data_IF_338095697494
#
_entry.id   IF_338095697494
#
_cell.length_a   1.000
_cell.length_b   1.000
_cell.length_c   1.000
_cell.angle_alpha   90.00
_cell.angle_beta   90.00
_cell.angle_gamma   90.00
#
_symmetry.space_group_name_H-M   'P 1'
#
loop_
_entity.id
_entity.type
_entity.pdbx_description
1 polymer ?
#
# COMPACT_ATOMS: atom_id res chain seq x y z
N UNK A 1 -8.74 -3.16 -11.99
CA UNK A 1 -7.82 -4.20 -13.04
C UNK A 1 -6.10 -4.35 -12.23
N UNK A 2 -6.13 -5.51 -12.60
CA UNK A 2 -4.69 -5.57 -11.83
C UNK A 2 -3.26 -5.68 -13.07
N UNK A 3 -2.54 -4.76 -13.12
CA UNK A 3 -1.36 -5.52 -13.92
C UNK A 3 -0.35 -6.13 -12.99
N UNK A 4 0.23 -7.25 -13.62
CA UNK A 4 1.32 -8.27 -12.15
C UNK A 4 2.20 -8.01 -13.00
N UNK A 5 3.77 -7.82 -12.37
CA UNK A 5 4.88 -8.42 -13.01
C UNK A 5 5.41 -9.48 -12.02
N UNK A 6 5.51 -10.92 -12.18
CA UNK A 6 6.32 -11.42 -11.25
C UNK A 6 7.86 -10.95 -11.64
N UNK A 7 8.22 -11.06 -10.33
CA UNK A 7 10.20 -11.18 -10.61
C UNK A 7 10.42 -12.61 -11.08
N UNK A 8 11.02 -12.89 -12.21
CA UNK A 8 12.01 -14.10 -12.79
C UNK A 8 12.92 -14.55 -11.62
N UNK A 9 13.36 -13.89 -10.76
CA UNK A 9 13.79 -14.92 -9.53
C UNK A 9 12.69 -14.84 -7.93
N UNK A 10 11.56 -14.61 -8.68
CA UNK A 10 10.90 -15.05 -7.38
C UNK A 10 10.79 -16.42 -6.99
N UNK A 11 10.91 -16.65 -6.17
CA UNK A 11 11.21 -18.57 -5.29
C UNK A 11 9.83 -19.30 -4.93
N UNK A 12 8.71 -18.36 -5.44
CA UNK A 12 7.45 -18.48 -5.26
C UNK A 12 6.85 -17.93 -6.36
N UNK A 13 5.20 -18.65 -6.27
CA UNK A 13 4.36 -17.80 -7.76
C UNK A 13 3.23 -17.50 -6.83
N UNK A 14 2.44 -16.25 -7.27
CA UNK A 14 0.89 -15.58 -6.48
C UNK A 14 0.09 -16.69 -7.30
N UNK A 15 0.28 -17.59 -8.96
CA UNK A 15 -0.77 -17.26 -9.95
C UNK A 15 -1.64 -18.17 -9.06
N UNK A 16 -1.57 -18.78 -8.07
CA UNK A 16 -3.36 -20.11 -7.65
C UNK A 16 -3.98 -18.71 -6.80
N UNK A 17 -3.41 -17.84 -6.31
CA UNK A 17 -3.98 -16.85 -5.50
C UNK A 17 -4.89 -15.66 -6.62
N UNK A 18 -4.31 -15.33 -7.66
CA UNK A 18 -4.35 -14.80 -8.40
C UNK A 18 -5.68 -15.14 -9.66
N UNK A 19 -5.41 -16.63 -10.02
CA UNK A 19 -6.50 -17.59 -10.40
C UNK A 19 -7.50 -17.34 -9.55
N UNK A 20 -7.86 -17.20 -8.56
CA UNK A 20 -9.03 -17.58 -7.74
C UNK A 20 -9.49 -16.74 -7.65
N UNK A 21 -9.14 -15.56 -7.94
CA UNK A 21 -10.03 -13.78 -8.04
C UNK A 21 -10.86 -13.87 -9.23
N UNK A 22 -9.72 -14.16 -10.26
CA UNK A 22 -9.79 -13.90 -11.40
C UNK A 22 -10.92 -15.20 -12.33
N UNK A 23 -10.96 -16.50 -11.97
CA UNK A 23 -11.46 -17.17 -12.25
C UNK A 23 -13.17 -16.88 -11.30
N UNK A 24 -13.60 -16.13 -10.75
CA UNK A 24 -14.52 -16.23 -10.35
C UNK A 24 -15.36 -14.56 -10.51
N UNK A 25 -14.37 -13.83 -11.57
CA UNK A 25 -14.63 -12.65 -11.89
C UNK A 25 -14.79 -11.49 -10.98
N UNK A 26 -13.79 -11.28 -9.91
CA UNK A 26 -13.85 -10.43 -9.48
C UNK A 26 -12.73 -9.24 -9.13
N UNK A 27 -11.67 -9.51 -10.06
CA UNK A 27 -10.12 -9.12 -10.46
C UNK A 27 -10.04 -9.43 -11.87
N UNK A 28 -10.49 -8.35 -12.56
CA UNK A 28 -9.35 -8.48 -14.11
C UNK A 28 -8.07 -8.08 -14.27
N UNK A 29 -7.33 -9.46 -14.57
CA UNK A 29 -5.35 -10.18 -14.18
C UNK A 29 -4.93 -10.00 -15.14
N UNK A 30 -4.24 -8.94 -15.66
CA UNK A 30 -2.57 -9.18 -16.78
C UNK A 30 -1.79 -9.36 -15.95
N UNK A 31 -0.99 -10.48 -16.55
CA UNK A 31 0.00 -11.37 -15.84
C UNK A 31 1.13 -10.65 -16.97
N UNK A 32 2.47 -9.65 -16.74
CA UNK A 32 3.45 -9.44 -17.55
C UNK A 32 4.83 -10.13 -17.28
N UNK A 33 5.29 -10.57 -18.01
CA UNK A 33 6.40 -11.18 -18.39
C UNK A 33 7.65 -10.42 -18.44
N UNK A 34 8.52 -10.74 -17.93
CA UNK A 34 9.91 -9.94 -18.60
C UNK A 34 10.29 -9.66 -20.16
N UNK A 35 9.67 -10.75 -21.09
CA UNK A 35 9.28 -9.98 -22.30
C UNK A 35 8.62 -9.15 -23.26
N UNK A 36 7.48 -9.26 -22.35
CA UNK A 36 6.39 -8.27 -22.26
C UNK A 36 7.02 -6.43 -21.66
N UNK A 37 7.51 -6.79 -20.20
CA UNK A 37 8.26 -5.63 -19.79
C UNK A 37 9.59 -4.96 -20.61
N UNK A 38 10.19 -5.91 -20.74
CA UNK A 38 11.72 -5.41 -21.49
C UNK A 38 11.97 -5.56 -22.84
N UNK A 39 11.14 -6.41 -23.68
CA UNK A 39 11.17 -7.09 -25.14
C UNK A 39 12.77 -7.56 -25.20
N UNK A 40 13.66 -7.34 -26.44
CA UNK A 40 14.80 -7.99 -26.32
C UNK A 40 15.76 -7.66 -25.43
N UNK A 41 15.60 -6.77 -24.09
CA UNK A 41 16.45 -6.13 -23.12
C UNK A 41 16.22 -7.15 -22.19
N UNK A 42 15.47 -7.83 -22.26
CA UNK A 42 14.99 -9.11 -21.04
C UNK A 42 16.31 -9.70 -21.29
N UNK A 43 17.10 -10.06 -20.08
CA UNK A 43 18.36 -10.68 -19.95
C UNK A 43 17.39 -12.36 -19.66
N UNK A 44 18.74 -13.41 -19.86
CA UNK A 44 18.68 -14.71 -19.02
C UNK A 44 18.93 -14.76 -17.85
N UNK A 45 19.12 -15.49 -17.38
CA UNK A 45 19.18 -15.79 -16.12
C UNK A 45 20.66 -15.89 -16.00
N UNK A 46 21.70 -16.80 -16.98
CA UNK A 46 23.35 -16.62 -16.76
C UNK A 46 23.75 -15.09 -16.95
N UNK A 47 23.31 -14.62 -17.83
CA UNK A 47 23.56 -12.97 -18.23
C UNK A 47 23.54 -12.60 -16.92
N UNK A 48 22.46 -12.41 -16.27
CA UNK A 48 22.01 -11.59 -15.32
C UNK A 48 23.08 -12.17 -13.82
N UNK A 49 23.14 -13.47 -13.51
CA UNK A 49 23.61 -13.97 -12.18
C UNK A 49 25.67 -13.41 -12.77
N UNK A 50 25.99 -13.42 -14.19
CA UNK A 50 27.61 -12.87 -14.42
C UNK A 50 27.17 -11.49 -14.10
N UNK A 51 26.38 -10.53 -13.85
CA UNK A 51 26.53 -9.11 -13.67
C UNK A 51 26.80 -9.25 -12.00
N UNK A 52 27.71 -7.90 -11.99
CA UNK A 52 28.56 -7.56 -10.58
C UNK A 52 26.86 -6.53 -9.82
N UNK A 53 26.99 -6.49 -8.58
CA UNK A 53 25.32 -6.72 -7.26
C UNK A 53 24.86 -4.83 -8.06
N UNK A 54 26.04 -3.96 -8.57
CA UNK A 54 26.01 -2.88 -8.75
C UNK A 54 24.93 -2.88 -9.89
N UNK A 55 25.35 -3.67 -11.50
CA UNK A 55 24.50 -4.12 -12.41
C UNK A 55 23.33 -4.37 -12.06
N UNK A 56 23.27 -5.39 -11.74
CA UNK A 56 21.65 -6.76 -10.89
C UNK A 56 20.87 -5.39 -10.18
N UNK A 57 21.33 -4.55 -9.59
CA UNK A 57 20.87 -3.02 -8.41
C UNK A 57 19.77 -2.24 -10.09
N UNK A 58 20.91 -1.59 -10.85
CA UNK A 58 20.64 -0.94 -11.72
C UNK A 58 19.78 -1.68 -12.91
N UNK A 59 19.65 -3.23 -12.93
CA UNK A 59 18.96 -3.86 -14.23
C UNK A 59 17.23 -3.80 -13.29
N UNK A 60 17.17 -4.03 -12.00
CA UNK A 60 16.13 -4.29 -11.25
C UNK A 60 15.28 -3.30 -11.14
N UNK A 61 16.11 -1.67 -10.92
CA UNK A 61 15.51 -0.51 -10.90
C UNK A 61 15.05 -0.10 -12.35
N UNK A 62 15.60 -0.49 -13.60
CA UNK A 62 15.02 -0.46 -14.86
C UNK A 62 14.26 -1.23 -15.11
N UNK A 63 13.98 -2.07 -14.83
CA UNK A 63 12.66 -3.54 -15.09
C UNK A 63 11.83 -2.68 -14.26
N UNK A 64 11.85 -2.52 -13.17
CA UNK A 64 10.35 -1.87 -12.31
C UNK A 64 10.24 0.13 -13.07
N UNK A 65 11.01 0.32 -13.41
CA UNK A 65 11.01 1.59 -13.98
C UNK A 65 10.07 1.61 -15.73
N UNK A 66 10.34 0.42 -16.51
CA UNK A 66 9.92 0.41 -17.66
C UNK A 66 8.74 -0.37 -17.11
N UNK A 67 8.23 -1.32 -16.30
CA UNK A 67 7.04 -2.05 -15.84
C UNK A 67 6.19 -0.77 -15.79
N UNK A 68 6.12 0.03 -14.69
CA UNK A 68 5.24 0.87 -14.59
C UNK A 68 5.34 1.94 -15.75
N UNK A 69 5.99 2.32 -16.71
CA UNK A 69 5.30 2.74 -17.64
C UNK A 69 4.84 2.46 -19.20
N UNK A 70 5.11 1.10 -19.02
CA UNK A 70 4.42 0.18 -19.91
C UNK A 70 2.53 0.31 -19.15
N UNK A 71 2.61 -0.08 -17.64
CA UNK A 71 1.32 -0.29 -17.02
C UNK A 71 0.46 1.11 -17.49
N UNK A 72 1.50 2.43 -16.96
CA UNK A 72 0.25 3.69 -17.12
C UNK A 72 0.26 3.67 -18.61
N UNK A 73 0.85 3.85 -19.32
CA UNK A 73 0.32 3.83 -21.00
C UNK A 73 -1.01 3.04 -21.47
N UNK A 74 -0.30 2.03 -21.12
CA UNK A 74 -1.55 0.75 -21.29
C UNK A 74 -2.74 0.80 -20.51
N UNK A 75 -2.93 1.56 -19.37
CA UNK A 75 -4.10 1.85 -18.32
C UNK A 75 -4.91 3.33 -19.28
N UNK A 76 -4.11 4.63 -19.63
CA UNK A 76 -4.01 5.26 -20.01
C UNK A 76 -4.65 5.22 -21.67
N UNK A 77 -4.32 4.48 -22.45
CA UNK A 77 -4.95 4.39 -23.50
C UNK A 77 -5.80 3.82 -23.58
N UNK A 78 -6.49 2.78 -22.46
CA UNK A 78 -7.63 2.01 -22.07
C UNK A 78 -8.89 3.57 -22.04
N UNK A 79 -8.36 3.93 -21.97
CA UNK A 79 -9.52 5.41 -21.64
C UNK A 79 -10.33 4.88 -20.14
N UNK A 80 -10.52 3.65 -19.47
CA UNK A 80 -11.08 3.66 -18.32
C UNK A 80 -10.91 3.75 -16.92
N UNK A 81 -9.68 4.12 -16.74
CA UNK A 81 -9.49 3.89 -15.37
C UNK A 81 -8.79 5.82 -15.19
N UNK A 82 -9.54 5.69 -13.56
CA UNK A 82 -8.99 7.27 -12.74
C UNK A 82 -8.21 7.02 -12.49
N UNK A 83 -7.89 6.33 -11.24
CA UNK A 83 -6.66 6.79 -10.28
C UNK A 83 -6.27 5.41 -10.14
N UNK A 84 -4.37 5.41 -10.56
CA UNK A 84 -3.57 4.40 -10.93
C UNK A 84 -2.38 4.72 -9.63
N UNK A 85 -2.17 3.39 -8.82
CA UNK A 85 -0.78 3.21 -8.14
C UNK A 85 0.04 1.91 -8.29
N UNK A 86 1.21 2.04 -8.08
CA UNK A 86 2.24 1.09 -7.88
C UNK A 86 2.45 0.36 -6.60
N UNK A 87 2.06 -0.71 -6.14
CA UNK A 87 2.13 -1.53 -4.79
C UNK A 87 2.97 -2.57 -5.16
N UNK A 88 3.82 -2.63 -3.98
CA UNK A 88 4.96 -3.86 -3.41
C UNK A 88 4.08 -4.68 -2.74
N UNK A 89 4.30 -5.97 -3.16
CA UNK A 89 3.31 -6.99 -2.35
C UNK A 89 2.66 -7.39 -1.08
N UNK A 90 3.81 -6.05 0.00
CA UNK A 90 4.10 -6.17 1.21
C UNK A 90 3.58 -5.02 1.93
N UNK A 91 2.56 -4.45 0.97
CA UNK A 91 2.06 -3.04 1.21
C UNK A 91 0.68 -2.61 1.55
N UNK A 92 0.22 -2.16 2.34
CA UNK A 92 -1.55 -1.98 1.96
C UNK A 92 -1.91 -0.54 2.63
N UNK A 93 -2.85 -0.33 1.39
CA UNK A 93 -2.95 1.34 1.71
C UNK A 93 -4.54 1.48 1.99
N UNK A 94 -4.80 2.52 3.00
CA UNK A 94 -5.84 2.81 3.57
C UNK A 94 -6.54 4.25 3.55
N UNK A 95 -7.38 4.67 3.68
CA UNK A 95 -7.66 5.68 3.91
C UNK A 95 -7.11 6.42 5.38
N UNK A 96 -6.44 7.75 5.28
CA UNK A 96 -6.06 8.39 6.45
C UNK A 96 -7.24 8.62 7.83
N UNK A 97 -6.86 7.95 8.52
CA UNK A 97 -8.05 8.19 9.63
C UNK A 97 -8.09 9.74 10.53
N UNK A 98 -7.06 10.13 10.09
CA UNK A 98 -6.78 11.28 10.91
C UNK A 98 -7.17 12.72 9.85
N UNK A 99 -7.51 12.12 8.81
CA UNK A 99 -7.83 13.33 7.85
C UNK A 99 -9.51 12.86 7.67
N UNK A 100 -9.62 11.73 7.53
CA UNK A 100 -11.34 11.64 8.13
C UNK A 100 -12.13 12.38 8.44
N UNK A 101 -11.41 12.40 10.14
CA UNK A 101 -11.85 13.20 11.01
C UNK A 101 -11.92 14.53 11.13
N UNK A 102 -10.83 15.20 10.22
CA UNK A 102 -10.86 16.37 9.79
C UNK A 102 -11.69 17.32 8.95
N UNK A 103 -11.71 16.47 7.48
CA UNK A 103 -12.76 16.75 7.01
C UNK A 103 -14.13 16.41 6.37
N UNK A 104 -13.88 15.07 7.90
CA UNK A 104 -15.53 15.14 8.30
C UNK A 104 -16.25 16.26 8.89
N UNK A 105 -15.15 16.94 10.04
CA UNK A 105 -15.70 18.55 10.35
C UNK A 105 -15.51 19.67 9.35
N UNK A 106 -14.84 19.18 8.26
CA UNK A 106 -15.08 20.71 7.37
C UNK A 106 -16.22 20.31 6.62
N UNK A 107 -16.45 19.22 6.26
CA UNK A 107 -17.58 19.02 4.87
C UNK A 107 -19.02 19.25 6.41
N UNK A 108 -19.07 19.47 7.37
CA UNK A 108 -20.33 19.65 7.97
C UNK A 108 -20.21 20.74 8.50
N UNK A 109 -18.86 21.93 8.48
CA UNK A 109 -19.16 23.07 9.17
C UNK A 109 -19.54 23.57 7.49
N UNK A 110 -19.06 23.28 6.47
CA UNK A 110 -19.51 24.02 4.95
C UNK A 110 -20.71 23.94 4.65
N UNK A 111 -21.49 22.91 4.98
CA UNK A 111 -22.75 22.42 4.86
C UNK A 111 -23.53 23.33 5.61
N UNK A 112 -22.99 23.33 7.21
CA UNK A 112 -24.01 24.61 7.89
C UNK A 112 -23.72 25.68 7.80
N UNK A 113 -22.79 26.01 6.77
CA UNK A 113 -22.43 27.63 6.65
C UNK A 113 -23.17 28.30 5.76
N UNK A 114 -24.08 27.15 4.35
CA UNK A 114 -25.01 27.81 3.50
C UNK A 114 -26.28 27.72 4.52
N UNK A 115 -26.60 27.38 5.76
CA UNK A 115 -27.86 28.42 6.72
C UNK A 115 -27.26 29.40 7.52
N UNK A 116 -26.24 29.74 8.15
CA UNK A 116 -26.08 30.54 9.45
C UNK A 116 -25.35 31.76 8.73
N UNK A 117 -25.84 32.83 8.98
CA UNK A 117 -24.96 34.55 9.02
C UNK A 117 -23.97 34.37 9.75
N UNK A 118 -22.54 34.41 9.55
CA UNK A 118 -21.14 34.85 9.81
C UNK A 118 -21.40 35.65 11.08
N UNK A 119 -20.57 35.47 12.28
CA UNK A 119 -19.73 36.37 13.08
C UNK A 119 -18.15 35.73 12.79
N UNK A 120 -17.18 36.53 13.12
CA UNK A 120 -15.88 37.26 12.53
C UNK A 120 -14.98 35.53 13.74
N UNK A 121 -14.52 35.02 12.95
CA UNK A 121 -13.26 33.97 13.37
C UNK A 121 -12.14 34.89 13.90
N UNK A 122 -11.38 34.98 15.45
CA UNK A 122 -10.06 35.64 15.55
C UNK A 122 -9.65 34.37 16.32
N UNK A 123 -8.48 33.82 16.42
CA UNK A 123 -7.18 33.18 17.29
C UNK A 123 -7.92 31.33 17.36
N UNK A 124 -6.74 31.29 15.98
CA UNK A 124 -5.99 29.60 15.88
C UNK A 124 -4.39 29.92 15.83
N UNK A 125 -4.01 30.09 17.16
CA UNK A 125 -2.81 29.39 17.35
C UNK A 125 -2.78 29.04 18.77
N UNK A 126 -2.77 28.03 18.77
CA UNK A 126 -2.20 26.89 20.08
C UNK A 126 -2.95 25.49 19.87
N UNK A 127 -2.02 24.26 19.48
CA UNK A 127 -2.14 22.93 19.59
C UNK A 127 -0.54 22.84 19.16
N UNK A 128 0.06 21.95 19.95
CA UNK A 128 1.37 21.85 19.73
C UNK A 128 1.49 20.44 20.83
N UNK A 129 1.68 19.27 20.64
CA UNK A 129 2.43 18.55 20.49
C UNK A 129 2.21 17.42 21.85
N UNK A 130 1.62 17.76 22.96
CA UNK A 130 1.55 16.81 24.00
C UNK A 130 -0.49 16.54 24.21
N UNK A 131 -0.47 15.55 24.02
CA UNK A 131 -2.00 15.17 23.84
C UNK A 131 -2.01 13.42 23.64
N UNK A 132 -1.69 12.40 25.00
CA UNK A 132 -2.73 11.33 24.99
C UNK A 132 -4.07 11.45 23.57
N UNK A 133 -3.99 10.55 23.14
CA UNK A 133 -5.23 10.75 22.06
C UNK A 133 -6.39 10.92 22.90
N UNK A 134 -6.87 11.81 22.87
CA UNK A 134 -8.54 12.12 23.89
C UNK A 134 -9.48 10.88 23.48
N UNK A 135 -9.83 10.63 24.83
CA UNK A 135 -10.73 9.75 25.23
C UNK A 135 -12.23 9.67 23.96
N UNK A 136 -12.31 8.56 23.27
CA UNK A 136 -13.30 8.23 22.16
C UNK A 136 -14.52 8.74 21.98
N UNK A 137 -14.46 9.68 22.54
CA UNK A 137 -15.90 10.43 22.58
C UNK A 137 -16.60 10.50 20.82
N UNK A 138 -17.55 9.49 20.71
CA UNK A 138 -18.02 9.23 19.40
C UNK A 138 -18.35 9.81 18.43
N UNK A 139 -17.52 10.50 17.89
CA UNK A 139 -17.26 10.82 16.48
C UNK A 139 -18.84 10.46 15.68
N UNK A 140 -19.17 11.18 14.93
CA UNK A 140 -20.45 10.59 14.12
C UNK A 140 -19.28 9.36 13.20
N UNK A 141 -19.76 8.01 13.37
CA UNK A 141 -19.17 7.15 12.45
C UNK A 141 -19.47 7.54 11.02
N UNK A 142 -18.73 7.81 10.54
CA UNK A 142 -18.82 8.25 8.94
C UNK A 142 -18.98 6.97 8.18
N UNK A 143 -20.02 6.32 8.13
CA UNK A 143 -19.83 5.36 7.05
C UNK A 143 -18.98 5.16 6.27
N UNK A 144 -18.15 4.30 6.66
CA UNK A 144 -17.00 3.88 6.08
C UNK A 144 -16.89 4.58 4.30
N UNK A 145 -16.08 5.80 4.31
CA UNK A 145 -16.00 6.52 3.30
C UNK A 145 -15.13 5.46 2.28
N UNK A 146 -14.51 4.91 1.17
CA UNK A 146 -14.03 4.55 0.28
C UNK A 146 -12.85 5.04 -0.15
N UNK A 147 -11.74 4.03 -0.33
CA UNK A 147 -10.53 5.44 -0.77
C UNK A 147 -10.44 6.48 -2.07
N UNK A 148 -12.24 5.66 -2.98
CA UNK A 148 -12.10 6.30 -3.87
C UNK A 148 -13.09 7.19 -4.13
N UNK A 149 -14.16 7.25 -2.77
CA UNK A 149 -14.62 8.17 -2.18
C UNK A 149 -14.17 9.94 -1.97
N UNK A 150 -13.28 9.33 -1.20
CA UNK A 150 -11.97 10.06 -0.45
C UNK A 150 -11.41 11.42 -1.84
N UNK A 151 -11.11 10.50 -2.73
CA UNK A 151 -10.54 11.16 -3.98
C UNK A 151 -10.84 11.84 -4.50
N UNK A 152 -12.41 11.21 -4.94
CA UNK A 152 -13.01 11.84 -5.64
C UNK A 152 -13.41 13.46 -4.87
N UNK A 153 -14.25 13.56 -3.88
CA UNK A 153 -14.46 14.33 -2.93
C UNK A 153 -13.39 15.38 -2.46
N UNK A 154 -12.04 14.75 -2.65
CA UNK A 154 -11.02 15.75 -2.89
C UNK A 154 -10.81 16.36 -4.02
N UNK A 155 -11.25 15.85 -5.36
CA UNK A 155 -11.33 16.13 -6.66
C UNK A 155 -12.34 17.13 -6.54
N UNK A 156 -13.66 16.85 -6.60
CA UNK A 156 -14.27 17.73 -6.86
C UNK A 156 -14.47 19.23 -5.82
N UNK A 157 -14.22 19.02 -4.33
CA UNK A 157 -14.40 20.51 -3.84
C UNK A 157 -13.60 21.05 -3.50
N UNK A 158 -12.20 20.51 -4.10
CA UNK A 158 -10.70 21.41 -4.20
C UNK A 158 -10.73 21.76 -2.39
N UNK A 159 -11.04 20.84 -1.71
CA UNK A 159 -10.92 20.61 -0.32
C UNK A 159 -9.37 21.32 0.18
N UNK A 160 -8.04 20.05 -0.60
CA UNK A 160 -6.85 20.26 -0.48
C UNK A 160 -5.89 20.43 -1.63
N UNK A 161 -5.09 21.46 -1.59
CA UNK A 161 -4.40 21.17 -3.05
C UNK A 161 -3.59 20.50 -2.92
N UNK A 162 -3.12 19.12 -2.25
CA UNK A 162 -3.05 17.79 -1.90
C UNK A 162 -3.93 16.85 -3.02
N UNK A 163 -5.27 17.61 -2.81
CA UNK A 163 -6.29 16.14 -3.13
C UNK A 163 -6.49 17.05 -5.31
N UNK A 164 -6.76 18.21 -5.38
CA UNK A 164 -6.30 18.68 -6.53
C UNK A 164 -5.40 18.45 -7.48
N UNK A 165 -4.31 18.33 -6.83
CA UNK A 165 -3.21 17.58 -7.73
C UNK A 165 -3.47 16.42 -8.47
N UNK A 166 -3.21 16.06 -9.99
CA UNK A 166 -3.03 15.22 -10.66
C UNK A 166 -2.39 13.91 -9.99
N UNK A 167 -1.42 13.89 -8.81
CA UNK A 167 -0.66 13.12 -8.47
C UNK A 167 -1.24 13.43 -6.95
N UNK A 168 -1.70 12.41 -6.21
CA UNK A 168 -2.19 12.44 -5.01
C UNK A 168 -0.53 11.53 -4.17
N UNK A 169 0.49 12.19 -3.66
CA UNK A 169 1.02 11.81 -2.57
C UNK A 169 0.79 11.23 -1.16
N UNK A 170 1.01 9.72 -0.68
CA UNK A 170 0.88 9.84 0.56
C UNK A 170 1.58 8.77 1.29
N UNK A 171 1.36 8.95 2.59
CA UNK A 171 2.44 8.68 3.48
C UNK A 171 3.31 7.00 3.58
N UNK A 172 4.38 6.36 4.07
CA UNK A 172 4.54 5.12 4.48
C UNK A 172 4.94 4.88 5.76
N UNK A 173 4.16 3.91 5.76
CA UNK A 173 4.96 3.26 7.59
C UNK A 173 5.50 2.65 7.80
N UNK A 174 6.52 1.96 8.44
CA UNK A 174 7.42 0.90 8.33
C UNK A 174 6.84 0.14 9.26
N UNK A 175 6.42 -1.22 9.10
CA UNK A 175 5.96 -2.26 10.63
C UNK A 175 7.11 -3.44 10.46
N UNK A 176 7.44 -3.31 11.79
CA UNK A 176 8.61 -4.59 12.00
C UNK A 176 7.60 -5.04 12.56
N UNK A 177 8.72 -6.72 12.42
CA UNK A 177 8.47 -8.43 13.36
C UNK A 177 7.61 -8.26 14.59
N UNK A 178 7.33 -7.37 15.32
CA UNK A 178 6.97 -7.13 16.74
C UNK A 178 5.88 -7.66 16.82
N UNK A 179 5.40 -8.37 18.10
CA UNK A 179 4.23 -9.04 18.36
C UNK A 179 4.39 -8.48 20.23
N UNK A 180 3.04 -8.11 20.66
CA UNK A 180 2.73 -8.02 21.77
C UNK A 180 2.30 -9.68 22.28
N UNK A 181 2.48 -9.44 23.77
CA UNK A 181 2.28 -10.60 24.49
C UNK A 181 0.78 -10.97 23.97
N UNK A 182 -0.34 -10.05 23.52
CA UNK A 182 -2.04 -10.21 23.20
C UNK A 182 -1.72 -10.64 22.25
N UNK A 183 -1.15 -10.34 21.08
CA UNK A 183 -1.12 -10.44 19.49
C UNK A 183 -0.16 -12.10 19.45
N UNK A 184 0.41 -12.57 20.37
CA UNK A 184 0.51 -14.10 20.73
C UNK A 184 -0.28 -14.82 21.60
N UNK A 185 -1.20 -14.12 22.37
CA UNK A 185 -1.90 -14.79 22.98
C UNK A 185 -3.19 -15.40 21.63
N UNK A 186 -3.24 -14.72 21.22
CA UNK A 186 -4.36 -14.00 19.96
C UNK A 186 -4.31 -15.24 18.96
N UNK A 187 -2.82 -14.99 18.48
CA UNK A 187 -2.33 -16.26 17.06
C UNK A 187 -3.06 -17.31 17.18
N UNK A 188 -3.96 -17.78 17.89
CA UNK A 188 -4.20 -19.35 17.76
C UNK A 188 -5.94 -19.09 17.78
N UNK A 189 -6.49 -17.11 17.92
CA UNK A 189 -7.90 -16.80 17.75
C UNK A 189 -8.28 -16.90 16.69
N UNK A 190 -9.35 -17.15 16.63
CA UNK A 190 -9.90 -16.24 15.05
C UNK A 190 -9.88 -14.95 14.83
N UNK A 191 -9.82 -14.26 14.26
CA UNK A 191 -9.77 -12.77 13.96
C UNK A 191 -10.93 -11.97 14.48
N UNK A 192 -12.45 -12.47 14.72
CA UNK A 192 -13.38 -12.06 15.12
C UNK A 192 -14.50 -13.18 15.13
N UNK A 193 -15.48 -12.99 16.25
CA UNK A 193 -16.57 -14.16 16.61
C UNK A 193 -17.17 -14.53 15.20
N UNK A 194 -17.53 -15.94 14.80
CA UNK A 194 -18.27 -16.09 13.63
C UNK A 194 -17.47 -16.60 12.55
N UNK A 195 -16.28 -16.28 12.42
CA UNK A 195 -15.28 -17.07 11.41
C UNK A 195 -14.47 -18.37 11.72
N UNK A 196 -14.24 -18.62 10.53
CA UNK A 196 -13.11 -20.13 10.25
C UNK A 196 -12.36 -20.46 11.06
N UNK A 197 -12.51 -21.64 11.74
CA UNK A 197 -11.54 -21.54 12.88
C UNK A 197 -9.83 -21.37 12.28
N UNK A 198 -9.82 -21.44 11.04
CA UNK A 198 -8.90 -21.95 9.68
C UNK A 198 -8.17 -20.29 10.02
N UNK A 199 -9.16 -19.12 10.28
CA UNK A 199 -8.62 -17.29 9.87
C UNK A 199 -8.12 -17.52 11.30
N UNK A 200 -7.03 -17.89 11.42
CA UNK A 200 -5.84 -17.07 13.01
C UNK A 200 -5.26 -16.15 13.05
N UNK A 201 -5.43 -15.34 13.79
CA UNK A 201 -4.76 -13.67 13.35
C UNK A 201 -3.57 -13.67 13.19
N UNK A 202 -2.97 -14.82 13.61
CA UNK A 202 -1.35 -14.86 12.96
C UNK A 202 -1.18 -15.16 11.46
N UNK A 203 -2.20 -15.90 10.86
CA UNK A 203 -1.89 -16.11 9.16
C UNK A 203 -2.16 -14.51 8.53
N UNK A 204 -2.55 -13.68 9.56
CA UNK A 204 -2.66 -12.83 8.28
C UNK A 204 -1.59 -11.51 9.26
N UNK A 205 -0.48 -10.97 8.52
CA UNK A 205 0.27 -10.10 9.14
C UNK A 205 -0.10 -8.35 9.17
N UNK A 206 -1.33 -8.31 8.65
CA UNK A 206 -1.52 -7.12 9.06
C UNK A 206 -2.26 -6.88 10.52
N UNK A 207 -2.81 -8.36 11.27
CA UNK A 207 -3.02 -8.31 12.09
C UNK A 207 -2.34 -9.27 13.01
N UNK A 208 -1.05 -9.52 12.57
CA UNK A 208 0.37 -10.04 13.21
C UNK A 208 1.40 -9.16 13.98
N UNK A 209 0.88 -7.98 13.25
CA UNK A 209 2.68 -7.10 13.24
C UNK A 209 1.84 -5.51 13.16
N UNK A 210 1.62 -5.54 14.81
CA UNK A 210 0.74 -3.91 15.05
C UNK A 210 1.94 -2.96 15.57
N UNK A 211 3.26 -2.99 15.59
CA UNK A 211 3.96 -2.20 15.64
C UNK A 211 4.68 -1.23 14.30
N UNK A 212 4.53 -0.27 14.24
CA UNK A 212 5.33 0.74 13.16
C UNK A 212 6.56 1.62 14.13
N UNK A 213 7.38 1.63 13.03
CA UNK A 213 8.99 2.64 13.35
C UNK A 213 7.72 4.00 13.33
N UNK A 214 8.40 4.99 14.54
CA UNK A 214 7.84 5.93 15.15
C UNK A 214 8.13 7.30 13.73
N UNK A 215 7.69 8.43 14.21
CA UNK A 215 7.88 9.35 12.88
C UNK A 215 7.65 9.13 11.28
N UNK A 216 7.34 10.88 10.87
CA UNK A 216 7.25 10.99 9.40
C UNK A 216 8.48 11.08 8.51
N UNK A 217 9.54 10.82 9.07
CA UNK A 217 11.12 10.88 7.54
C UNK A 217 11.10 9.62 7.84
N UNK A 218 10.48 8.25 8.39
CA UNK A 218 11.21 7.12 7.92
C UNK A 218 10.90 6.18 6.79
N UNK A 219 10.47 6.66 6.08
CA UNK A 219 10.22 6.12 4.61
C UNK A 219 10.06 6.96 3.86
N UNK A 220 10.23 7.36 2.35
CA UNK A 220 9.13 7.94 1.19
C UNK A 220 8.05 7.21 0.81
N UNK A 221 7.16 8.18 0.92
CA UNK A 221 5.77 7.77 0.69
C UNK A 221 5.63 7.29 -1.11
N UNK A 222 4.51 6.99 -1.37
CA UNK A 222 3.97 6.79 -2.79
C UNK A 222 2.89 7.49 -3.11
N UNK A 223 2.92 7.60 -4.42
CA UNK A 223 1.36 8.61 -4.97
C UNK A 223 0.98 7.75 -5.52
N UNK A 224 -0.19 7.93 -6.17
CA UNK A 224 -1.61 7.44 -6.35
C UNK A 224 -1.96 8.68 -7.85
N UNK A 225 -1.62 8.41 -9.32
CA UNK A 225 -2.39 9.14 -9.95
C UNK A 225 -3.69 9.22 -10.61
N UNK A 226 -4.09 10.43 -11.10
CA UNK A 226 -5.10 10.29 -11.90
C UNK A 226 -4.63 10.56 -13.50
N UNK A 227 -5.07 9.26 -14.00
CA UNK A 227 -4.80 9.36 -15.54
C UNK A 227 -5.54 10.50 -16.21
N UNK A 228 -6.98 10.33 -15.75
CA UNK A 228 -7.84 11.09 -16.57
C UNK A 228 -7.11 12.79 -16.31
N UNK A 229 -6.09 12.96 -16.11
CA UNK A 229 -5.51 14.55 -16.21
C UNK A 229 -3.80 14.25 -16.74
N UNK A 230 -3.30 13.18 -16.83
CA UNK A 230 -2.33 13.08 -17.73
C UNK A 230 -1.84 13.29 -19.08
N UNK A 231 -1.40 14.28 -19.62
CA UNK A 231 -1.26 14.42 -20.56
C UNK A 231 -0.11 13.15 -21.28
N UNK A 232 -0.34 12.81 -22.65
CA UNK A 232 0.63 11.23 -22.70
C UNK A 232 1.87 11.99 -23.50
N UNK A 233 1.72 12.96 -24.09
CA UNK A 233 2.73 13.37 -25.20
C UNK A 233 3.84 14.61 -24.12
N UNK A 234 3.17 15.13 -22.73
CA UNK A 234 4.04 15.17 -22.31
C UNK A 234 4.98 14.90 -20.54
N UNK A 235 3.88 13.98 -20.46
CA UNK A 235 3.86 13.27 -18.79
C UNK A 235 4.50 12.05 -18.74
N UNK A 236 3.84 11.33 -20.01
CA UNK A 236 4.25 10.40 -20.48
C UNK A 236 5.50 9.79 -20.91
N UNK A 237 6.18 10.92 -21.69
CA UNK A 237 7.30 10.95 -22.73
C UNK A 237 8.39 10.95 -21.89
N UNK A 238 8.93 11.38 -20.96
CA UNK A 238 9.90 11.49 -19.86
C UNK A 238 9.81 10.94 -18.77
N UNK A 239 9.06 9.01 -18.92
CA UNK A 239 8.98 8.48 -17.71
C UNK A 239 10.69 7.79 -17.46
N UNK A 240 11.94 8.03 -17.76
CA UNK A 240 12.86 7.87 -17.88
C UNK A 240 14.07 7.98 -16.63
N UNK A 241 13.09 8.45 -15.73
CA UNK A 241 13.23 8.28 -14.20
C UNK A 241 12.31 7.87 -13.16
N UNK A 242 11.06 7.92 -13.37
CA UNK A 242 9.88 7.66 -12.69
C UNK A 242 10.33 6.51 -11.78
N UNK A 243 9.80 6.50 -10.09
CA UNK A 243 9.70 5.48 -9.22
C UNK A 243 8.53 5.51 -8.76
N UNK A 244 8.34 4.68 -7.86
CA UNK A 244 7.00 4.06 -7.11
C UNK A 244 6.68 5.53 -6.35
N UNK A 245 7.52 5.88 -5.45
CA UNK A 245 7.45 6.99 -4.74
C UNK A 245 7.17 8.47 -5.73
N UNK A 246 7.78 8.64 -7.34
CA UNK A 246 7.15 9.45 -8.21
C UNK A 246 6.70 8.84 -9.32
N UNK A 247 5.86 8.20 -9.48
CA UNK A 247 5.51 7.74 -10.59
C UNK A 247 5.45 8.50 -12.23
N UNK A 248 4.87 10.02 -11.92
CA UNK A 248 5.25 10.60 -12.71
C UNK A 248 5.73 11.88 -12.45
N UNK A 249 7.13 11.96 -12.77
CA UNK A 249 7.58 13.41 -12.21
C UNK A 249 7.48 14.34 -12.41
N UNK A 250 6.87 14.67 -13.78
CA UNK A 250 5.98 15.88 -14.21
C UNK A 250 5.09 16.30 -13.56
N UNK A 251 4.48 16.04 -13.01
CA UNK A 251 3.14 15.80 -12.23
C UNK A 251 3.12 15.54 -10.58
N UNK A 252 3.95 14.33 -9.95
CA UNK A 252 4.09 14.42 -8.97
C UNK A 252 5.60 15.05 -8.22
N UNK A 253 5.66 16.06 -7.48
CA UNK A 253 7.11 16.91 -7.13
C UNK A 253 7.56 16.28 -6.20
N UNK A 254 8.99 16.50 -5.85
CA UNK A 254 9.50 15.49 -4.29
C UNK A 254 9.11 15.47 -3.45
N UNK A 255 8.81 16.75 -3.14
CA UNK A 255 8.03 17.01 -1.50
C UNK A 255 7.24 16.01 -1.28
N UNK A 256 6.18 15.69 -1.93
CA UNK A 256 4.87 14.81 -2.16
C UNK A 256 5.27 13.42 -1.34
N UNK A 257 6.60 13.47 -2.04
CA UNK A 257 7.20 11.88 -0.91
C UNK A 257 7.08 12.02 0.22
N UNK A 258 7.46 12.79 0.31
CA UNK A 258 8.00 13.65 2.38
C UNK A 258 6.62 13.93 2.96
N UNK A 259 5.51 13.86 2.02
CA UNK A 259 4.48 14.35 3.03
C UNK A 259 4.63 13.86 4.79
N UNK A 260 4.07 15.05 5.46
CA UNK A 260 3.50 14.12 6.84
C UNK A 260 2.37 13.16 6.73
N UNK A 261 2.12 12.54 7.86
CA UNK A 261 1.45 11.47 8.44
C UNK A 261 0.01 12.49 7.69
N UNK A 262 -0.15 13.77 8.81
CA UNK A 262 -1.74 14.37 9.14
C UNK A 262 -2.07 15.30 7.61
N UNK A 263 -1.08 15.49 6.89
CA UNK A 263 -1.31 15.79 5.47
C UNK A 263 -1.67 14.96 4.36
N UNK A 264 -1.80 13.66 4.81
CA UNK A 264 -1.84 12.62 3.43
C UNK A 264 -3.25 12.24 3.55
N UNK A 265 -3.81 12.40 2.53
CA UNK A 265 -5.40 11.24 2.51
C UNK A 265 -5.37 9.97 2.86
N UNK A 266 -4.48 9.90 2.20
CA UNK A 266 -3.94 8.04 2.09
C UNK A 266 -2.64 7.80 2.88
N UNK A 267 -2.79 6.63 3.48
CA UNK A 267 -1.52 6.37 4.42
C UNK A 267 -1.17 4.24 3.68
N UNK A 268 0.31 4.18 3.74
CA UNK A 268 0.33 2.84 3.19
C UNK A 268 1.26 2.09 4.38
N UNK A 269 0.59 1.19 4.80
CA UNK A 269 1.27 0.06 5.99
C UNK A 269 2.25 -0.72 4.92
N UNK A 270 3.49 -0.25 5.32
CA UNK A 270 4.65 -1.44 4.74
C UNK A 270 5.00 -2.58 5.68
N UNK A 271 4.92 -4.15 5.33
CA UNK A 271 5.04 -4.85 7.05
C UNK A 271 6.52 -5.68 6.20
N UNK A 272 7.40 -5.67 7.45
CA UNK A 272 8.98 -6.29 6.33
C UNK A 272 8.09 -7.90 7.10
N UNK A 273 7.71 -8.12 7.20
CA UNK A 273 7.28 -10.18 7.79
C UNK A 273 7.95 -10.15 8.56
N UNK A 274 7.61 -12.08 8.98
CA UNK A 274 8.67 -12.56 9.78
C UNK A 274 10.33 -12.45 9.30
N UNK A 275 10.67 -12.88 10.11
CA UNK A 275 12.81 -13.48 9.66
C UNK A 275 12.61 -14.24 8.87
N UNK A 276 11.95 -15.32 8.63
CA UNK A 276 11.87 -16.39 7.41
C UNK A 276 11.45 -15.37 6.10
N UNK A 277 10.26 -15.04 5.89
CA UNK A 277 10.00 -14.33 4.84
C UNK A 277 10.36 -12.76 4.50
N UNK A 278 11.28 -12.61 5.51
CA UNK A 278 12.34 -10.97 5.35
C UNK A 278 13.60 -11.64 4.67
N UNK A 279 14.02 -12.84 5.07
CA UNK A 279 14.96 -13.70 5.00
C UNK A 279 15.21 -14.12 3.27
N UNK A 280 13.73 -15.05 3.25
CA UNK A 280 13.93 -15.35 1.70
C UNK A 280 13.32 -14.75 0.64
N UNK A 281 14.07 -13.58 0.39
CA UNK A 281 13.84 -12.61 -0.37
C UNK A 281 14.73 -12.33 -1.24
N UNK A 282 15.23 -12.64 -2.03
CA UNK A 282 16.77 -12.38 -2.69
C UNK A 282 16.76 -10.96 -3.19
N UNK A 283 17.16 -10.41 -2.73
CA UNK A 283 16.98 -8.55 -3.22
C UNK A 283 18.70 -8.47 -3.89
N UNK A 284 18.57 -7.78 -5.41
CA UNK A 284 19.59 -7.49 -6.25
C UNK A 284 19.90 -6.13 -5.33
N UNK A 285 19.57 -5.42 -4.51
CA UNK A 285 20.03 -4.18 -3.98
C UNK A 285 20.77 -4.67 -2.92
N UNK A 286 21.29 -5.48 -2.90
CA UNK A 286 22.95 -6.30 -1.82
C UNK A 286 23.97 -5.45 -2.44
N UNK A 287 24.55 -4.65 -3.38
CA UNK A 287 25.61 -4.35 -3.49
C UNK A 287 25.58 -2.70 -3.36
N UNK A 288 24.40 -1.95 -2.43
CA UNK A 288 24.46 -0.79 -2.29
C UNK A 288 24.20 -0.29 -0.73
N UNK A 289 24.82 -1.29 -0.03
CA UNK A 289 24.93 -1.46 1.71
C UNK A 289 23.94 -1.84 2.55
N UNK A 290 22.26 -1.83 1.35
CA UNK A 290 21.25 -2.35 2.20
C UNK A 290 20.93 -3.41 1.91
N UNK A 291 21.95 -4.24 2.95
CA UNK A 291 21.66 -5.99 3.06
C UNK A 291 20.73 -6.28 3.85
N UNK A 292 19.99 -7.27 3.51
CA UNK A 292 18.72 -7.48 4.17
C UNK A 292 19.53 -8.95 5.19
N UNK A 293 19.90 -8.57 6.03
CA UNK A 293 21.02 -9.15 6.95
C UNK A 293 19.90 -9.49 8.01
N UNK A 294 19.92 -10.13 9.49
CA UNK A 294 19.26 -10.20 10.61
C UNK A 294 19.78 -8.74 11.47
N UNK A 295 20.41 -8.23 11.43
CA UNK A 295 20.64 -7.19 12.10
C UNK A 295 20.18 -6.19 11.63
N UNK A 296 19.43 -5.54 10.21
CA UNK A 296 18.59 -5.52 9.55
C UNK A 296 17.25 -5.44 10.18
N UNK A 297 16.87 -6.61 10.01
CA UNK A 297 15.50 -7.16 10.65
C UNK A 297 15.55 -6.85 11.95
N UNK A 298 16.33 -7.04 13.38
CA UNK A 298 16.35 -6.98 14.28
C UNK A 298 16.37 -5.66 14.52
N UNK A 299 16.88 -4.45 13.87
CA UNK A 299 17.04 -3.12 13.74
C UNK A 299 15.40 -2.80 14.22
N UNK A 300 14.67 -2.84 12.58
CA UNK A 300 13.61 -2.60 12.11
C UNK A 300 12.36 -3.28 13.54
N UNK A 301 12.51 -3.97 13.91
CA UNK A 301 11.87 -5.40 14.91
C UNK A 301 12.00 -4.03 16.14
N UNK A 302 13.11 -3.74 16.63
CA UNK A 302 13.06 -3.00 18.14
C UNK A 302 12.90 -1.32 17.66
N UNK A 303 13.35 -0.93 16.70
CA UNK A 303 12.72 0.65 15.92
C UNK A 303 11.26 0.62 16.19
N UNK A 304 10.78 -0.62 16.11
CA UNK A 304 9.10 -0.42 15.84
C UNK A 304 8.59 -0.09 17.51
N UNK A 305 7.99 0.87 18.02
CA UNK A 305 7.62 1.34 18.90
C UNK A 305 6.03 2.13 18.98
N UNK A 306 5.55 2.52 18.27
CA UNK A 306 4.45 3.32 17.83
C UNK A 306 3.28 1.80 17.47
N UNK A 307 2.33 1.57 18.44
CA UNK A 307 1.04 0.63 17.94
C UNK A 307 0.18 1.13 16.84
N UNK A 308 0.07 0.55 16.01
CA UNK A 308 -0.88 0.76 15.09
C UNK A 308 -1.53 -0.22 14.44
N UNK A 309 -3.04 -0.05 14.23
CA UNK A 309 -4.54 -1.30 14.35
C UNK A 309 -4.89 -0.75 13.08
N UNK A 310 -4.58 0.27 12.26
CA UNK A 310 -5.69 0.90 11.17
C UNK A 310 -6.18 0.11 10.19
N UNK A 311 -5.00 -1.03 10.10
CA UNK A 311 -5.40 -1.70 8.69
C UNK A 311 -6.25 -3.09 8.77
N UNK A 312 -6.59 -3.48 10.43
CA UNK A 312 -7.38 -4.25 10.82
C UNK A 312 -8.80 -4.25 10.10
N UNK A 313 -9.42 -3.46 10.21
CA UNK A 313 -10.98 -3.60 9.14
C UNK A 313 -11.15 -3.94 7.98
N UNK A 314 -10.04 -4.43 7.40
CA UNK A 314 -10.15 -4.30 6.18
C UNK A 314 -10.36 -6.11 6.26
N UNK A 315 -10.39 -7.15 6.87
CA UNK A 315 -11.11 -8.81 6.80
C UNK A 315 -12.41 -8.83 6.96
N UNK A 316 -12.97 -7.85 7.56
CA UNK A 316 -14.53 -7.60 8.56
C UNK A 316 -14.96 -6.96 7.12
N UNK A 317 -14.35 -6.04 6.32
CA UNK A 317 -14.99 -5.50 5.07
C UNK A 317 -14.86 -6.43 4.27
N UNK A 318 -14.08 -6.78 3.87
CA UNK A 318 -13.52 -7.75 2.68
C UNK A 318 -14.87 -9.16 2.85
N UNK A 319 -15.42 -9.57 3.83
CA UNK A 319 -16.23 -10.50 4.23
C UNK A 319 -17.55 -10.16 4.44
N UNK A 320 -17.92 -8.77 4.76
CA UNK A 320 -19.02 -7.92 4.50
C UNK A 320 -19.97 -8.21 3.15
N UNK A 321 -18.29 -7.57 2.06
CA UNK A 321 -18.63 -7.23 0.45
C UNK A 321 -18.77 -8.48 0.02
N UNK A 322 -18.12 -9.16 0.37
CA UNK A 322 -18.32 -11.15 -0.51
C UNK A 322 -19.04 -11.80 -0.13
N UNK A 323 -19.41 -11.75 1.20
CA UNK A 323 -20.37 -13.10 1.80
C UNK A 323 -18.72 -14.08 2.59
N UNK A 324 -18.94 -14.19 3.55
CA UNK A 324 -18.43 -15.54 4.18
C UNK A 324 -18.05 -16.71 3.55
N UNK A 325 -18.86 -17.33 3.03
CA UNK A 325 -18.25 -18.16 2.16
C UNK A 325 -17.73 -18.25 1.19
N UNK A 326 -17.53 -17.14 0.20
CA UNK A 326 -16.97 -16.51 -1.22
C UNK A 326 -15.56 -16.08 -0.41
N UNK A 327 -15.19 -15.38 0.67
CA UNK A 327 -14.23 -14.82 1.73
C UNK A 327 -13.24 -16.16 2.03
N UNK A 328 -13.93 -17.11 2.28
CA UNK A 328 -13.37 -18.51 2.85
C UNK A 328 -12.61 -18.95 1.80
N UNK A 329 -13.47 -19.15 0.46
CA UNK A 329 -12.03 -19.80 -0.76
C UNK A 329 -11.83 -19.36 -1.44
N UNK A 330 -11.60 -17.85 -1.34
CA UNK A 330 -10.73 -16.92 -1.64
C UNK A 330 -9.45 -17.10 -0.50
N UNK A 331 -9.80 -16.70 0.50
CA UNK A 331 -8.54 -16.87 1.59
C UNK A 331 -7.68 -18.14 1.83
N UNK A 332 -8.33 -19.23 1.24
CA UNK A 332 -7.76 -20.74 1.05
C UNK A 332 -6.22 -20.51 0.91
N UNK A 333 -5.58 -21.40 2.33
CA UNK A 333 -4.06 -21.13 2.60
C UNK A 333 -3.67 -19.87 2.54
N UNK A 334 -4.13 -19.01 3.17
CA UNK A 334 -3.39 -17.57 3.54
C UNK A 334 -2.68 -17.84 4.53
N UNK A 335 -1.12 -17.82 4.69
CA UNK A 335 -0.32 -17.41 5.79
C UNK A 335 0.49 -18.81 5.79
N UNK A 336 -0.09 -19.33 5.10
CA UNK A 336 0.41 -20.80 4.92
C UNK A 336 1.72 -20.78 4.20
N UNK A 337 3.11 -21.65 4.27
CA UNK A 337 4.19 -21.99 4.08
C UNK A 337 3.88 -22.34 2.49
N UNK A 338 4.68 -22.60 1.25
CA UNK A 338 4.86 -23.11 0.02
C UNK A 338 5.01 -24.39 0.67
N UNK A 339 6.04 -24.87 1.15
CA UNK A 339 6.11 -26.21 1.54
C UNK A 339 4.55 -26.67 1.88
N UNK A 340 3.68 -26.08 2.71
CA UNK A 340 3.00 -26.53 3.32
C UNK A 340 1.49 -26.74 2.32
N UNK A 341 1.85 -26.12 1.17
CA UNK A 341 0.53 -25.85 0.51
C UNK A 341 1.30 -26.91 -0.53
N UNK A 342 1.76 -27.00 -0.66
CA UNK A 342 2.89 -28.28 -1.48
C UNK A 342 2.55 -29.63 -0.87
N UNK A 343 2.40 -30.15 -0.02
CA UNK A 343 2.17 -31.50 0.81
C UNK A 343 0.48 -31.77 0.90
N UNK A 344 0.05 -30.18 1.24
CA UNK A 344 -1.52 -30.34 0.57
C UNK A 344 -1.65 -30.97 -0.72
N UNK A 345 -1.57 -31.08 -1.92
CA UNK A 345 -1.59 -31.23 -3.21
C UNK A 345 -1.28 -33.13 -3.48
N UNK A 346 -0.54 -33.31 -2.81
CA UNK A 346 -0.31 -34.70 -3.36
C UNK A 346 -0.85 -35.36 -1.97
#
# INVERSE_FOLDING_TARGET
RLIFHPDPRAKTSPMEILERYTSRGMIDVDIWNATVVLGDAALSDERYEAMNPKQQTDYFRGRQQEFMRKCFLQLHSEGKWTWVTAHDIDEYLIPNQHVQAEEAIRIEVNGAADEATHPSRSSEAAIAESGTPAAAGSLPTFEHITMIELLELGRQANISSTLSSPCVGFRRFLFGARETEEDIAASNSTVFEGMPTAWQQSKFITYRWNWRIPGDGTAMGKGIVDLSRVRPDVDLANFRSSNPHRPIKTICPAAQAWRRARESPLVMHHYIGDQQQFMFRDDPRTGMKVTRTIETFEKNKKESTALDKSAHGWLSGFVKDVGLERATALLEGVGESYHTQRRRRR
#
